data_IF_723510916602
#
_entry.id   IF_723510916602
#
_cell.length_a   1.000
_cell.length_b   1.000
_cell.length_c   1.000
_cell.angle_alpha   90.00
_cell.angle_beta   90.00
_cell.angle_gamma   90.00
#
_symmetry.space_group_name_H-M   'P 1'
#
loop_
_entity.id
_entity.type
_entity.pdbx_description
1 polymer ?
#
# COMPACT_ATOMS: atom_id res chain seq x y z
N UNK A 1 -39.99 -3.08 15.27
CA UNK A 1 -38.73 -1.85 15.10
C UNK A 1 -38.34 -2.43 16.39
N UNK A 2 -36.99 -3.11 16.99
CA UNK A 2 -36.05 -3.08 17.83
C UNK A 2 -35.80 -2.00 18.34
N UNK A 3 -36.57 -1.83 20.23
CA UNK A 3 -36.39 -0.77 20.71
C UNK A 3 -34.98 -0.49 21.74
N UNK A 4 -33.95 -0.85 20.98
CA UNK A 4 -32.42 -1.05 21.42
C UNK A 4 -31.92 0.57 20.79
N UNK A 5 -31.36 1.60 21.64
CA UNK A 5 -30.96 2.72 21.03
C UNK A 5 -29.46 2.61 20.61
N UNK A 6 -29.31 2.69 19.27
CA UNK A 6 -27.96 3.03 18.73
C UNK A 6 -26.90 3.73 19.40
N UNK A 7 -25.84 2.91 20.64
CA UNK A 7 -25.06 3.74 21.11
C UNK A 7 -24.32 3.83 19.75
N UNK A 8 -23.93 5.52 19.46
CA UNK A 8 -22.80 6.06 18.50
C UNK A 8 -21.77 5.07 19.01
N UNK A 9 -21.26 4.01 18.15
CA UNK A 9 -20.00 3.37 18.27
C UNK A 9 -18.78 4.33 18.45
N UNK A 10 -18.59 5.53 17.88
CA UNK A 10 -18.11 7.13 18.27
C UNK A 10 -18.50 8.58 17.68
N UNK A 11 -18.15 9.37 18.37
CA UNK A 11 -18.90 10.52 18.03
C UNK A 11 -17.82 11.12 16.91
N UNK A 12 -18.42 12.16 16.22
CA UNK A 12 -17.42 12.64 14.30
C UNK A 12 -16.50 13.37 15.58
N UNK A 13 -15.07 12.78 14.98
CA UNK A 13 -13.84 13.72 15.41
C UNK A 13 -13.77 14.48 14.17
N UNK A 14 -12.80 15.93 14.60
CA UNK A 14 -12.30 16.88 13.13
C UNK A 14 -11.46 15.57 12.50
N UNK A 15 -11.05 15.81 11.59
CA UNK A 15 -9.76 14.86 10.91
C UNK A 15 -9.55 16.11 9.77
N UNK A 16 -9.41 17.39 10.01
CA UNK A 16 -8.63 18.54 9.24
C UNK A 16 -9.41 19.06 8.05
N UNK A 17 -9.00 19.65 7.15
CA UNK A 17 -9.53 20.09 5.59
C UNK A 17 -10.04 18.92 4.52
N UNK A 18 -9.88 18.75 4.38
CA UNK A 18 -10.53 17.97 2.37
C UNK A 18 -10.62 18.87 1.43
N UNK A 19 -10.56 19.33 0.22
CA UNK A 19 -10.49 20.17 -0.68
C UNK A 19 -11.36 21.26 0.07
N UNK A 20 -10.46 21.86 0.62
CA UNK A 20 -11.41 23.43 1.36
C UNK A 20 -12.50 23.04 2.22
N UNK A 21 -13.28 22.00 2.65
CA UNK A 21 -14.07 21.70 3.61
C UNK A 21 -13.61 21.37 4.71
N UNK A 22 -14.11 21.15 5.71
CA UNK A 22 -13.80 20.53 7.27
C UNK A 22 -14.33 19.11 6.82
N UNK A 23 -13.17 18.21 7.17
CA UNK A 23 -13.40 16.81 7.33
C UNK A 23 -13.87 16.45 8.85
N UNK A 24 -14.78 15.36 9.03
CA UNK A 24 -15.00 14.52 9.87
C UNK A 24 -14.46 13.08 9.79
N UNK A 25 -14.52 12.42 10.85
CA UNK A 25 -13.88 10.67 10.96
C UNK A 25 -15.11 10.26 11.90
N UNK A 26 -16.09 9.74 11.48
CA UNK A 26 -16.84 8.86 12.63
C UNK A 26 -16.33 6.89 12.25
N UNK A 27 -16.33 6.58 13.36
CA UNK A 27 -16.42 5.14 13.66
C UNK A 27 -18.23 4.74 13.55
N UNK A 28 -18.43 3.62 12.59
CA UNK A 28 -19.92 3.05 13.03
C UNK A 28 -19.58 2.18 12.61
N UNK A 29 -20.87 1.08 13.43
CA UNK A 29 -21.01 -0.12 13.24
C UNK A 29 -21.54 -0.53 11.73
N UNK A 30 -20.97 -1.78 11.74
CA UNK A 30 -21.53 -2.49 10.31
C UNK A 30 -23.32 -2.40 9.87
N UNK A 31 -24.23 -2.82 11.02
CA UNK A 31 -25.61 -2.55 10.50
C UNK A 31 -26.01 -0.63 10.44
N UNK A 32 -25.05 -0.10 10.97
CA UNK A 32 -25.73 1.31 10.61
C UNK A 32 -25.20 1.58 9.08
N UNK A 33 -23.76 0.92 8.71
CA UNK A 33 -23.21 1.11 7.34
C UNK A 33 -24.55 0.23 6.46
N UNK A 34 -24.83 -0.38 6.36
CA UNK A 34 -25.80 -1.33 6.30
C UNK A 34 -26.63 -0.61 5.47
N UNK A 35 -27.57 -0.17 6.39
CA UNK A 35 -28.71 0.65 6.26
C UNK A 35 -28.57 2.06 6.13
N UNK A 36 -27.53 3.09 6.41
CA UNK A 36 -27.00 4.09 5.23
C UNK A 36 -26.65 4.05 3.76
N UNK A 37 -26.49 2.82 3.25
CA UNK A 37 -26.26 2.84 2.21
C UNK A 37 -27.31 2.51 1.47
N UNK A 38 -28.41 1.72 1.86
CA UNK A 38 -29.44 0.87 1.88
C UNK A 38 -30.55 2.21 1.46
N UNK A 39 -30.76 2.95 2.48
CA UNK A 39 -31.81 3.93 2.54
C UNK A 39 -31.13 5.29 2.88
N UNK A 40 -30.11 5.53 3.79
CA UNK A 40 -29.32 6.89 4.36
C UNK A 40 -28.72 7.43 3.11
N UNK A 41 -28.20 7.01 2.38
CA UNK A 41 -27.56 7.50 0.94
C UNK A 41 -28.87 8.69 0.43
N UNK A 42 -30.02 7.87 0.02
CA UNK A 42 -30.67 9.00 -0.69
C UNK A 42 -31.44 10.01 0.37
N UNK A 43 -31.50 10.06 1.69
CA UNK A 43 -32.37 10.82 2.50
C UNK A 43 -31.13 11.96 2.74
N UNK A 44 -29.50 11.36 2.92
CA UNK A 44 -28.46 12.50 3.00
C UNK A 44 -28.65 13.10 1.49
N UNK A 45 -28.76 12.72 0.01
CA UNK A 45 -28.86 13.57 -0.85
C UNK A 45 -30.38 14.45 -1.18
N UNK A 46 -31.31 13.84 -0.57
CA UNK A 46 -32.09 15.04 -0.42
C UNK A 46 -32.25 15.89 0.70
N UNK A 47 -31.30 15.48 2.10
CA UNK A 47 -30.94 16.73 2.81
C UNK A 47 -29.95 17.82 2.30
N UNK A 48 -28.84 17.23 1.36
CA UNK A 48 -28.06 18.40 0.76
C UNK A 48 -29.04 19.28 -0.26
N UNK A 49 -29.73 18.29 -0.88
CA UNK A 49 -30.40 19.22 -1.77
C UNK A 49 -31.82 20.39 -0.95
N UNK A 50 -32.33 20.03 0.12
CA UNK A 50 -32.93 20.96 0.20
C UNK A 50 -32.63 21.98 1.06
N UNK A 51 -31.32 21.94 2.10
CA UNK A 51 -30.75 23.25 2.99
C UNK A 51 -29.50 23.46 2.28
N UNK A 52 -29.01 23.12 0.45
CA UNK A 52 -28.08 23.94 0.00
C UNK A 52 -26.88 23.49 0.68
N UNK A 53 -26.62 22.20 1.05
CA UNK A 53 -25.43 21.64 1.80
C UNK A 53 -24.70 20.50 1.13
N UNK A 54 -23.63 20.34 1.15
CA UNK A 54 -22.72 19.52 0.39
C UNK A 54 -21.59 18.62 1.45
N UNK A 55 -22.81 17.71 1.78
CA UNK A 55 -22.05 16.93 2.87
C UNK A 55 -21.84 15.88 2.04
N UNK A 56 -20.46 15.08 2.06
CA UNK A 56 -20.11 14.00 0.95
C UNK A 56 -19.60 12.96 1.74
N UNK A 57 -19.90 11.73 1.66
CA UNK A 57 -19.07 10.54 2.60
C UNK A 57 -18.19 10.10 1.76
N UNK A 58 -16.98 10.45 2.32
CA UNK A 58 -15.78 9.16 1.51
C UNK A 58 -15.49 7.90 2.80
N UNK A 59 -15.58 6.87 2.35
CA UNK A 59 -15.46 5.52 2.87
C UNK A 59 -13.41 5.62 2.82
N UNK A 60 -13.20 6.03 4.32
CA UNK A 60 -11.50 5.52 4.02
C UNK A 60 -11.40 4.31 4.31
N UNK A 61 -10.69 3.90 3.53
CA UNK A 61 -9.56 2.34 3.12
C UNK A 61 -8.90 2.29 4.71
N UNK A 62 -8.95 0.68 4.96
CA UNK A 62 -7.92 1.00 5.81
C UNK A 62 -6.95 0.93 5.33
N UNK A 63 -5.94 0.98 6.10
CA UNK A 63 -4.30 1.35 5.87
C UNK A 63 -3.79 -0.31 4.82
N UNK A 64 -4.41 -1.05 5.39
CA UNK A 64 -3.92 -2.42 4.19
C UNK A 64 -4.69 -2.39 3.36
N UNK A 65 -5.79 -1.84 2.89
CA UNK A 65 -6.39 -1.99 1.46
C UNK A 65 -5.59 -0.55 0.91
N UNK A 66 -5.69 0.32 1.14
CA UNK A 66 -4.54 1.29 0.56
C UNK A 66 -2.91 0.89 0.19
N UNK A 67 -2.72 -0.07 1.21
CA UNK A 67 -1.26 -0.70 0.94
C UNK A 67 -1.03 -1.47 -0.61
N UNK A 68 -2.18 -2.41 -0.22
CA UNK A 68 -2.76 -2.62 -1.62
C UNK A 68 -2.41 -2.34 -3.11
N UNK A 69 -3.44 -1.25 -2.76
CA UNK A 69 -3.72 -0.86 -4.00
C UNK A 69 -1.88 -0.18 -4.47
N UNK A 70 -1.25 0.90 -3.01
CA UNK A 70 0.06 1.12 -3.92
C UNK A 70 1.01 -0.10 -3.89
N UNK A 71 0.73 -1.57 -3.64
CA UNK A 71 1.68 -2.78 -4.01
C UNK A 71 1.18 -2.97 -5.38
N UNK A 72 0.09 -2.84 -5.83
CA UNK A 72 -0.43 -3.16 -7.36
C UNK A 72 0.19 -2.03 -8.03
N UNK A 73 0.06 -0.81 -7.75
CA UNK A 73 0.76 0.39 -8.51
C UNK A 73 2.14 0.26 -8.81
N UNK A 74 3.02 -0.46 -7.28
CA UNK A 74 4.89 -0.20 -7.56
C UNK A 74 4.72 -1.68 -8.73
N UNK A 75 4.17 -3.23 -8.66
CA UNK A 75 4.43 -3.92 -9.27
C UNK A 75 4.24 -3.72 -10.64
N UNK A 76 3.23 -2.77 -11.21
CA UNK A 76 2.35 -2.27 -12.14
C UNK A 76 3.98 -1.51 -13.28
N UNK A 77 4.72 -0.37 -12.39
CA UNK A 77 5.37 -0.08 -12.65
C UNK A 77 6.87 -0.73 -12.34
N UNK A 78 7.12 -1.30 -11.97
CA UNK A 78 8.08 -2.73 -11.98
C UNK A 78 8.35 -3.31 -13.18
N UNK A 79 6.94 -3.73 -13.52
CA UNK A 79 6.67 -4.52 -14.65
C UNK A 79 7.21 -4.15 -16.18
N UNK A 80 6.12 -3.17 -16.17
CA UNK A 80 6.54 -1.74 -17.46
C UNK A 80 7.76 -1.78 -17.61
N UNK A 81 8.44 -1.40 -16.70
CA UNK A 81 10.05 -0.82 -16.62
C UNK A 81 10.69 -1.86 -16.95
N UNK A 82 10.92 -3.05 -16.47
CA UNK A 82 11.34 -4.39 -17.02
C UNK A 82 11.01 -5.35 -18.18
N UNK A 83 9.42 -4.64 -19.19
CA UNK A 83 9.27 -4.99 -20.38
C UNK A 83 10.17 -4.26 -20.84
N UNK A 84 10.03 -2.46 -20.60
CA UNK A 84 10.81 -1.98 -21.52
C UNK A 84 12.24 -1.61 -21.65
N UNK A 85 13.23 -2.80 -20.55
CA UNK A 85 14.20 -2.92 -20.35
C UNK A 85 14.60 -4.09 -21.55
N UNK A 86 13.85 -4.78 -21.31
CA UNK A 86 14.18 -5.95 -22.75
C UNK A 86 13.78 -5.95 -23.75
N UNK A 87 13.19 -4.88 -23.92
CA UNK A 87 12.68 -4.52 -25.36
C UNK A 87 11.78 -5.22 -26.01
N UNK A 88 10.79 -5.86 -25.43
CA UNK A 88 9.78 -6.85 -25.36
C UNK A 88 8.16 -5.78 -24.99
N UNK A 89 7.53 -6.20 -26.02
CA UNK A 89 6.42 -5.61 -26.34
C UNK A 89 5.56 -6.00 -24.65
N UNK A 90 5.23 -5.07 -23.94
CA UNK A 90 4.48 -5.59 -22.52
C UNK A 90 2.93 -5.58 -22.97
N UNK A 91 2.34 -7.07 -21.96
CA UNK A 91 1.29 -7.13 -21.91
C UNK A 91 0.32 -6.14 -21.30
N UNK A 92 -1.04 -6.05 -21.30
CA UNK A 92 -1.70 -4.76 -20.66
C UNK A 92 -1.77 -5.18 -19.14
N UNK A 93 -1.06 -4.13 -18.32
CA UNK A 93 -1.19 -4.23 -16.76
C UNK A 93 -1.87 -3.44 -16.87
N UNK A 94 -3.00 -3.90 -15.55
CA UNK A 94 -4.13 -2.91 -14.92
C UNK A 94 -4.76 -3.28 -13.86
N UNK A 95 -5.04 -2.38 -12.97
CA UNK A 95 -5.90 -2.62 -11.70
C UNK A 95 -6.92 -2.39 -11.77
N UNK A 96 -7.92 -3.56 -11.53
CA UNK A 96 -9.64 -3.68 -11.51
C UNK A 96 -9.95 -3.81 -10.01
N UNK A 97 -10.27 -2.92 -9.21
CA UNK A 97 -11.02 -3.19 -7.92
C UNK A 97 -9.66 -3.89 -7.19
N UNK A 98 -8.45 -3.03 -7.08
CA UNK A 98 -7.75 -3.42 -6.13
C UNK A 98 -6.90 -4.48 -6.16
N UNK A 99 -7.44 -5.45 -7.62
CA UNK A 99 -6.88 -6.70 -8.66
C UNK A 99 -6.11 -6.17 -9.61
N UNK A 100 -4.81 -6.80 -9.42
CA UNK A 100 -3.57 -6.08 -10.22
C UNK A 100 -3.99 -7.96 -11.76
N UNK A 101 -4.31 -6.91 -12.51
CA UNK A 101 -4.33 -8.26 -13.77
C UNK A 101 -3.01 -7.56 -14.96
N UNK A 102 -2.70 -8.77 -15.67
CA UNK A 102 -0.87 -9.17 -16.71
C UNK A 102 -2.33 -9.72 -17.87
N UNK A 103 -2.41 -8.82 -18.82
CA UNK A 103 -2.87 -9.73 -20.07
C UNK A 103 -3.95 -10.27 -19.99
N UNK A 104 -4.38 -11.44 -20.14
CA UNK A 104 -5.36 -12.27 -20.33
C UNK A 104 -4.99 -13.25 -18.91
N UNK A 105 -4.95 -13.25 -17.99
CA UNK A 105 -4.77 -13.60 -16.99
C UNK A 105 -5.63 -13.04 -15.74
N UNK A 106 -6.08 -14.31 -14.66
CA UNK A 106 -6.85 -13.48 -14.18
C UNK A 106 -6.76 -12.63 -13.04
N UNK A 107 -7.33 -11.35 -12.88
CA UNK A 107 -7.14 -10.65 -12.03
C UNK A 107 -6.28 -11.25 -10.53
N UNK A 108 -5.61 -10.86 -9.85
CA UNK A 108 -5.52 -11.18 -8.35
C UNK A 108 -4.92 -9.98 -7.46
N UNK A 109 -4.34 -10.33 -6.30
CA UNK A 109 -4.23 -9.56 -5.20
C UNK A 109 -2.74 -9.66 -5.53
N UNK A 110 -2.42 -7.71 -5.16
CA UNK A 110 -1.09 -7.61 -5.15
C UNK A 110 -0.25 -8.41 -4.86
N UNK A 111 -0.25 -8.39 -3.61
CA UNK A 111 0.18 -9.32 -2.70
C UNK A 111 0.49 -10.77 -2.93
N UNK A 112 -0.46 -11.53 -3.49
CA UNK A 112 -0.25 -12.92 -4.28
C UNK A 112 0.70 -12.60 -5.09
N UNK A 113 0.89 -12.04 -6.18
CA UNK A 113 1.19 -12.13 -7.32
C UNK A 113 2.88 -11.35 -7.36
N UNK A 114 3.43 -10.37 -6.28
CA UNK A 114 4.35 -10.48 -5.78
C UNK A 114 5.13 -12.05 -5.11
N UNK A 115 4.24 -12.42 -4.66
CA UNK A 115 4.86 -14.08 -4.27
C UNK A 115 5.25 -14.76 -5.49
N UNK A 116 3.74 -15.19 -6.35
CA UNK A 116 4.10 -15.73 -7.50
C UNK A 116 5.27 -15.41 -8.62
N UNK A 117 5.14 -14.46 -8.49
CA UNK A 117 6.47 -13.39 -9.84
C UNK A 117 7.61 -13.60 -8.52
N UNK A 118 7.61 -13.69 -7.67
CA UNK A 118 9.39 -13.87 -6.94
C UNK A 118 9.82 -12.14 -6.42
N UNK A 119 8.89 -10.95 -7.18
CA UNK A 119 9.47 -9.73 -7.53
C UNK A 119 10.26 -9.11 -6.02
N UNK A 120 11.64 -8.56 -6.59
CA UNK A 120 12.05 -7.60 -5.69
C UNK A 120 11.22 -6.54 -5.50
N UNK A 121 11.15 -6.79 -3.70
CA UNK A 121 10.64 -5.34 -3.13
C UNK A 121 11.41 -4.80 -2.36
N UNK A 122 13.08 -4.36 -2.94
CA UNK A 122 13.89 -3.83 -2.02
C UNK A 122 13.68 -1.96 -2.29
N UNK A 123 12.76 -1.89 -3.69
CA UNK A 123 12.64 -0.67 -3.25
C UNK A 123 10.94 -0.54 -2.83
N UNK A 124 10.96 -0.86 -2.55
CA UNK A 124 9.09 -0.71 -1.50
C UNK A 124 8.59 -0.38 0.06
N UNK A 125 8.31 0.94 -0.08
CA UNK A 125 8.35 1.61 1.00
C UNK A 125 6.93 1.38 2.16
N UNK A 126 6.72 0.30 1.68
CA UNK A 126 5.21 -0.02 2.56
C UNK A 126 5.48 -1.11 3.56
N UNK A 127 4.34 -1.49 4.54
CA UNK A 127 4.43 -3.10 5.35
C UNK A 127 5.00 -4.09 4.31
N UNK A 128 5.48 -5.07 5.36
CA UNK A 128 6.44 -6.21 4.88
C UNK A 128 5.11 -6.85 3.80
N UNK A 129 5.84 -8.19 2.81
CA UNK A 129 4.87 -8.72 2.04
C UNK A 129 3.80 -9.26 2.88
N UNK A 130 4.73 -9.65 3.84
CA UNK A 130 3.93 -11.18 4.88
C UNK A 130 2.75 -10.25 5.72
N UNK A 131 2.58 -9.18 5.96
CA UNK A 131 1.38 -8.14 6.64
C UNK A 131 0.33 -8.10 5.62
N UNK A 132 0.46 -8.01 4.30
CA UNK A 132 -0.30 -7.67 3.19
C UNK A 132 -0.88 -9.38 3.01
N UNK A 133 -0.31 -10.20 3.36
CA UNK A 133 -1.22 -11.72 3.06
C UNK A 133 -2.25 -12.05 3.71
N UNK A 134 -3.13 -12.35 3.39
CA UNK A 134 -4.15 -13.16 4.57
C UNK A 134 -4.10 -14.23 5.47
N UNK A 135 -4.45 -14.63 6.48
CA UNK A 135 -4.12 -15.65 7.28
C UNK A 135 -4.24 -17.55 5.86
N UNK A 136 -5.11 -17.23 5.67
CA UNK A 136 -5.65 -18.27 4.72
C UNK A 136 -4.27 -18.51 3.32
N UNK A 137 -3.61 -17.05 2.83
CA UNK A 137 -2.82 -16.98 1.91
C UNK A 137 -1.05 -17.72 2.56
N UNK A 138 -1.18 -17.27 3.80
CA UNK A 138 0.24 -17.18 4.90
C UNK A 138 0.09 -18.95 4.95
N UNK A 139 -0.82 -19.64 5.28
CA UNK A 139 -1.53 -21.09 5.48
C UNK A 139 -1.17 -22.02 4.17
N UNK A 140 -1.28 -21.10 2.97
CA UNK A 140 -1.28 -21.48 1.82
C UNK A 140 0.02 -21.58 1.13
N UNK A 141 1.29 -20.75 1.60
CA UNK A 141 2.71 -20.76 1.25
C UNK A 141 3.20 -21.88 2.33
N UNK A 142 2.81 -22.11 3.30
CA UNK A 142 2.92 -23.21 4.67
C UNK A 142 2.57 -24.39 3.93
N UNK A 143 1.97 -24.50 3.47
CA UNK A 143 0.95 -25.72 2.89
C UNK A 143 2.01 -26.25 1.50
N UNK A 144 2.68 -25.40 0.66
CA UNK A 144 3.09 -25.15 -0.46
C UNK A 144 2.36 -24.75 -1.29
N UNK A 145 0.58 -24.78 -1.30
CA UNK A 145 0.21 -24.07 -2.24
C UNK A 145 0.56 -23.26 -3.16
N UNK A 146 0.80 -22.21 -2.79
CA UNK A 146 1.46 -20.94 -3.13
C UNK A 146 2.88 -20.56 -3.00
N UNK A 147 3.48 -21.11 -3.88
CA UNK A 147 5.04 -20.98 -4.19
C UNK A 147 5.67 -19.89 -4.39
N UNK A 148 6.49 -19.00 -4.00
CA UNK A 148 7.92 -18.04 -5.15
C UNK A 148 8.07 -18.64 -6.29
N UNK A 149 8.29 -17.70 -7.28
CA UNK A 149 8.45 -17.58 -8.68
C UNK A 149 7.62 -18.78 -9.35
N UNK A 150 6.17 -19.43 -9.18
CA UNK A 150 5.68 -19.90 -9.71
C UNK A 150 4.95 -19.61 -10.94
N UNK A 151 5.03 -18.43 -11.28
CA UNK A 151 4.52 -17.60 -12.16
C UNK A 151 5.79 -16.88 -13.22
N UNK A 152 6.04 -17.57 -14.20
CA UNK A 152 7.17 -16.36 -15.12
C UNK A 152 6.35 -15.75 -16.10
N UNK A 153 6.79 -14.95 -16.04
CA UNK A 153 6.74 -13.58 -17.48
C UNK A 153 7.45 -13.75 -18.51
N UNK A 154 6.61 -14.20 -19.90
CA UNK A 154 7.01 -14.24 -21.17
C UNK A 154 8.67 -13.57 -21.39
N UNK A 155 9.95 -13.60 -21.43
CA UNK A 155 11.20 -12.63 -21.75
C UNK A 155 11.45 -11.78 -20.50
N UNK A 156 11.05 -12.12 -19.55
CA UNK A 156 11.54 -11.01 -18.73
C UNK A 156 11.92 -11.57 -17.11
N UNK A 157 12.64 -11.20 -16.64
CA UNK A 157 13.52 -11.49 -14.92
C UNK A 157 13.09 -10.19 -14.15
N UNK A 158 12.17 -10.49 -13.14
CA UNK A 158 12.00 -9.37 -12.14
C UNK A 158 12.47 -10.20 -10.94
N UNK A 159 13.25 -11.37 -10.06
CA UNK A 159 13.68 -12.08 -9.18
C UNK A 159 14.54 -11.04 -8.84
N UNK A 160 14.15 -11.76 -7.13
CA UNK A 160 15.26 -11.32 -6.07
C UNK A 160 16.20 -12.06 -7.12
N UNK A 161 17.69 -11.93 -7.14
CA UNK A 161 19.05 -12.70 -7.68
C UNK A 161 18.91 -13.70 -6.41
N UNK A 162 19.16 -14.63 -6.67
CA UNK A 162 19.35 -15.90 -5.58
C UNK A 162 20.67 -15.67 -5.32
N UNK A 163 20.46 -15.37 -3.88
CA UNK A 163 21.87 -15.66 -2.75
C UNK A 163 21.56 -17.39 -2.47
N UNK A 164 22.75 -18.04 -3.50
CA UNK A 164 23.08 -19.31 -3.16
C UNK A 164 23.38 -19.66 -2.09
N UNK A 165 22.50 -20.25 -0.99
CA UNK A 165 22.70 -21.75 -0.50
C UNK A 165 24.03 -21.52 0.93
N UNK A 166 23.64 -21.28 2.04
CA UNK A 166 23.92 -22.46 2.62
C UNK A 166 22.93 -22.82 4.07
N UNK A 167 22.00 -24.03 3.93
CA UNK A 167 21.20 -24.92 5.44
C UNK A 167 22.55 -25.75 5.61
N UNK A 168 23.02 -25.17 6.72
CA UNK A 168 23.44 -26.83 7.72
C UNK A 168 23.10 -26.42 9.05
N UNK A 169 21.78 -26.92 9.76
CA UNK A 169 21.77 -27.08 10.96
C UNK A 169 22.66 -28.18 11.81
N UNK A 170 23.29 -27.46 12.93
CA UNK A 170 23.94 -28.20 14.06
C UNK A 170 23.94 -27.41 14.94
N UNK A 171 23.23 -27.63 15.86
CA UNK A 171 23.31 -26.92 17.11
C UNK A 171 24.56 -27.68 17.56
N UNK A 172 25.74 -26.96 18.40
CA UNK A 172 26.53 -27.82 19.75
C UNK A 172 26.86 -26.14 20.36
N UNK A 173 26.50 -26.73 21.78
CA UNK A 173 26.81 -25.35 22.68
C UNK A 173 28.73 -25.29 22.94
N UNK A 174 28.25 -23.93 23.63
CA UNK A 174 29.57 -23.22 24.46
C UNK A 174 30.86 -23.28 24.18
N UNK A 175 31.54 -22.12 24.17
CA UNK A 175 32.11 -21.30 25.11
C UNK A 175 32.96 -20.31 25.34
N UNK A 176 32.96 -19.40 26.11
CA UNK A 176 33.44 -18.04 26.31
C UNK A 176 35.00 -17.99 25.79
N UNK A 177 35.12 -16.54 25.38
CA UNK A 177 35.96 -15.62 25.99
C UNK A 177 35.90 -14.11 25.60
N UNK A 178 35.82 -13.41 26.37
CA UNK A 178 36.03 -11.54 26.59
C UNK A 178 37.24 -11.36 25.63
N UNK A 179 37.10 -10.40 25.24
CA UNK A 179 36.79 -8.68 25.63
C UNK A 179 37.01 -7.56 24.49
N UNK A 180 36.43 -6.91 24.24
CA UNK A 180 36.90 -5.52 24.04
C UNK A 180 36.02 -4.19 24.06
N UNK A 181 35.89 -3.00 23.83
CA UNK A 181 35.48 -2.08 24.86
C UNK A 181 35.03 -1.09 23.40
N UNK A 182 33.87 -0.14 24.43
CA UNK A 182 33.62 1.19 24.03
C UNK A 182 32.84 1.88 22.86
N UNK A 183 31.86 1.91 22.84
CA UNK A 183 30.57 2.90 21.77
C UNK A 183 31.56 4.46 21.52
N UNK A 184 31.19 5.02 20.98
CA UNK A 184 31.14 6.50 20.17
C UNK A 184 30.33 6.66 18.57
N UNK A 185 29.66 6.75 18.99
CA UNK A 185 28.07 7.93 18.12
C UNK A 185 28.79 8.54 16.63
N UNK A 186 28.37 8.30 15.77
CA UNK A 186 28.79 9.37 15.20
C UNK A 186 27.25 10.06 14.13
N UNK A 187 26.97 11.58 14.23
CA UNK A 187 25.94 11.94 14.28
C UNK A 187 25.15 12.12 12.94
N UNK A 188 23.71 12.16 13.44
CA UNK A 188 23.05 12.52 12.00
C UNK A 188 22.67 14.67 12.16
N UNK A 189 23.30 15.17 11.05
CA UNK A 189 23.17 16.12 10.76
C UNK A 189 21.60 16.97 10.38
N UNK A 190 20.99 17.51 11.47
CA UNK A 190 19.76 18.03 10.82
C UNK A 190 19.87 18.99 9.78
N UNK A 191 19.35 19.57 8.87
CA UNK A 191 19.48 20.98 7.56
C UNK A 191 18.46 21.68 8.41
N UNK A 192 19.42 23.11 8.81
CA UNK A 192 18.60 24.03 8.99
C UNK A 192 17.80 24.81 7.99
N UNK A 193 16.49 25.44 8.62
CA UNK A 193 15.66 26.01 7.75
C UNK A 193 16.36 27.22 6.34
N UNK A 194 17.39 27.66 6.70
CA UNK A 194 18.34 28.83 5.77
C UNK A 194 18.96 28.28 4.62
N UNK A 195 19.28 26.65 4.60
CA UNK A 195 19.18 25.88 3.51
C UNK A 195 17.90 25.35 2.14
N UNK A 196 16.80 25.84 2.63
CA UNK A 196 15.21 26.04 1.89
C UNK A 196 15.04 27.10 1.47
N UNK A 197 15.18 27.96 1.85
CA UNK A 197 14.88 29.68 1.17
C UNK A 197 15.59 29.75 -0.22
N UNK A 198 17.01 29.00 -0.44
CA UNK A 198 18.14 29.57 -1.96
C UNK A 198 17.89 29.10 -3.13
N UNK A 199 17.08 28.07 -3.37
CA UNK A 199 16.35 27.53 -4.46
C UNK A 199 15.56 28.11 -5.02
N UNK A 200 14.23 29.58 -4.69
CA UNK A 200 13.63 30.25 -5.63
C UNK A 200 13.63 31.35 -5.98
N UNK A 201 15.52 31.31 -6.52
CA UNK A 201 15.31 32.80 -7.48
C UNK A 201 16.19 32.06 -8.58
N UNK A 202 16.33 31.82 -10.08
CA UNK A 202 16.49 32.54 -10.80
C UNK A 202 16.02 31.48 -11.92
N UNK A 203 14.62 31.93 -13.24
CA UNK A 203 14.60 31.68 -14.24
C UNK A 203 13.27 32.47 -14.79
N UNK A 204 13.59 34.29 -14.27
CA UNK A 204 12.74 34.67 -15.53
C UNK A 204 14.03 35.22 -16.79
N UNK A 205 13.57 34.25 -17.89
CA UNK A 205 13.93 35.06 -18.94
C UNK A 205 12.48 35.82 -19.69
N UNK A 206 13.24 37.09 -19.93
CA UNK A 206 12.39 38.10 -21.19
C UNK A 206 12.49 37.18 -21.84
N UNK A 207 11.21 37.24 -23.35
CA UNK A 207 11.53 37.83 -24.52
C UNK A 207 11.24 38.69 -25.27
N UNK A 208 12.05 39.75 -25.21
CA UNK A 208 11.92 40.78 -26.13
C UNK A 208 12.11 40.52 -27.90
N UNK A 209 11.40 41.49 -28.60
CA UNK A 209 11.42 41.01 -30.41
C UNK A 209 10.28 39.88 -30.81
#
# INVERSE_FOLDING_TARGET
YPKDQGKAFSWPAPAGVSDGVPAYRAQVSYEFWKYFIRFGRRKLFDYNEKNGAMIRLTKEKTLTLQEQDRLGLFLRKKLKQAYSNAKISAPEISLVKGLLKIGNEVPQRPAVLAVKLNVDLSEWNGSALEDLLTNSEKEAIKAGQLRYGSMQLQGISIEKPKTSEILSTTEVHLKETETCPTESQSQKRKRTLDEFMDVQVVKKHVREE
#
